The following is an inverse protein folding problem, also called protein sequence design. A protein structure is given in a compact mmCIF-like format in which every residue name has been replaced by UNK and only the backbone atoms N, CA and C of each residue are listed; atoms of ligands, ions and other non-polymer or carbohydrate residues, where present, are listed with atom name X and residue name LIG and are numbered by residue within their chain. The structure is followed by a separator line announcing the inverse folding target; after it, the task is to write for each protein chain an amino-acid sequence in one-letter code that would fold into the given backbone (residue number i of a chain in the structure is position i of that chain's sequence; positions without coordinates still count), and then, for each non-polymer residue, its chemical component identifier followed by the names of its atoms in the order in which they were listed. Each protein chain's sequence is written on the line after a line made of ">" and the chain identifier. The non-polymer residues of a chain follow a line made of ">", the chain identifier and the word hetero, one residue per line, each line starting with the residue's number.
data_IF_521938018786
#
_entry.id   IF_521938018786
#
_cell.length_a   1.000
_cell.length_b   1.000
_cell.length_c   1.000
_cell.angle_alpha   90.00
_cell.angle_beta   90.00
_cell.angle_gamma   90.00
#
_symmetry.space_group_name_H-M   'P 1'
#
loop_
_entity.id
_entity.type
_entity.pdbx_description
1 polymer ?
#
# COMPACT_ATOMS: atom_id res chain seq x y z
N UNK A 1 13.18 -27.60 -0.33
CA UNK A 1 13.05 -26.19 -0.52
C UNK A 1 12.55 -25.73 1.25
N UNK A 2 13.46 -25.19 2.09
CA UNK A 2 13.35 -24.44 3.01
C UNK A 2 12.41 -23.48 3.03
N UNK A 3 11.14 -23.49 3.54
CA UNK A 3 10.60 -22.19 3.57
C UNK A 3 10.67 -21.53 4.65
N UNK A 4 11.16 -20.31 4.49
CA UNK A 4 11.50 -19.09 5.03
C UNK A 4 10.14 -18.49 6.04
N UNK A 5 9.65 -19.47 6.94
CA UNK A 5 8.95 -18.74 7.96
C UNK A 5 9.21 -18.24 8.97
N UNK A 6 9.73 -16.52 8.60
CA UNK A 6 10.38 -15.61 8.79
C UNK A 6 9.07 -14.57 9.76
N UNK A 7 8.76 -14.87 10.84
CA UNK A 7 7.93 -13.57 11.35
C UNK A 7 8.72 -13.04 11.12
N UNK A 8 7.80 -11.51 10.73
CA UNK A 8 7.81 -10.10 10.65
C UNK A 8 7.61 -9.98 11.97
N UNK A 9 9.23 -9.40 12.68
CA UNK A 9 9.04 -8.70 13.79
C UNK A 9 8.61 -7.07 13.33
N UNK A 10 7.25 -6.50 14.17
CA UNK A 10 6.30 -5.54 14.15
C UNK A 10 7.34 -4.57 13.63
N UNK A 11 7.47 -4.24 12.39
CA UNK A 11 7.55 -2.25 12.66
C UNK A 11 6.49 -1.96 13.79
N UNK A 12 7.77 -0.86 14.31
CA UNK A 12 6.42 -0.24 15.63
C UNK A 12 6.15 0.50 14.95
N UNK A 13 4.31 -0.09 14.26
CA UNK A 13 3.37 0.89 14.00
C UNK A 13 3.45 2.29 15.17
N UNK A 14 4.11 3.24 15.70
CA UNK A 14 4.02 4.40 16.26
C UNK A 14 4.64 4.99 15.10
N UNK A 15 3.98 5.91 14.14
CA UNK A 15 2.26 5.89 14.06
C UNK A 15 2.65 6.75 12.24
N UNK A 16 3.25 5.76 11.20
CA UNK A 16 2.92 6.36 10.29
C UNK A 16 1.81 7.20 9.46
N UNK A 17 1.36 8.27 9.16
CA UNK A 17 0.34 9.32 9.28
C UNK A 17 0.14 9.69 7.85
N UNK A 18 -1.02 9.83 7.93
CA UNK A 18 -1.43 10.70 6.44
C UNK A 18 -0.39 12.24 6.00
N UNK A 19 0.28 12.24 5.11
CA UNK A 19 1.43 12.88 4.42
C UNK A 19 3.13 13.30 5.21
N UNK A 20 3.22 11.74 5.73
CA UNK A 20 4.30 11.56 6.37
C UNK A 20 5.62 11.06 5.26
N UNK A 21 6.65 11.74 5.62
CA UNK A 21 7.38 11.58 4.26
C UNK A 21 8.35 10.68 4.53
N UNK A 22 8.41 9.36 3.97
CA UNK A 22 9.01 8.08 4.07
C UNK A 22 10.07 7.80 3.03
N UNK A 23 11.16 7.10 3.89
CA UNK A 23 12.23 6.09 3.00
C UNK A 23 11.35 4.70 3.06
N UNK A 24 11.58 3.79 1.71
CA UNK A 24 11.00 2.82 1.50
C UNK A 24 12.30 1.77 0.84
N UNK A 25 12.30 0.84 1.66
CA UNK A 25 12.91 -0.37 1.42
C UNK A 25 12.40 -1.68 0.55
N UNK A 26 11.78 -1.77 -1.03
CA UNK A 26 11.17 -2.86 -1.29
C UNK A 26 10.93 -3.56 -2.31
N UNK A 27 11.02 -4.62 -2.38
CA UNK A 27 11.31 -5.47 -3.63
C UNK A 27 10.42 -5.35 -4.72
N UNK A 28 10.58 -4.58 -6.01
CA UNK A 28 9.44 -4.67 -7.37
C UNK A 28 9.21 -6.02 -7.88
N UNK A 29 8.20 -6.53 -8.11
CA UNK A 29 7.59 -7.31 -8.69
C UNK A 29 6.14 -6.28 -9.81
N UNK A 30 7.08 -7.36 -11.17
CA UNK A 30 6.16 -7.14 -12.35
C UNK A 30 6.03 -8.11 -12.78
N UNK A 31 4.48 -8.15 -13.41
CA UNK A 31 4.05 -9.62 -14.45
C UNK A 31 2.90 -9.19 -15.34
N UNK A 32 3.13 -9.72 -16.68
CA UNK A 32 2.10 -9.23 -17.10
C UNK A 32 0.65 -9.51 -16.99
N UNK A 33 -0.25 -8.72 -17.60
CA UNK A 33 -2.00 -8.93 -17.45
C UNK A 33 -2.53 -8.85 -18.70
N UNK A 34 -3.81 -9.61 -18.59
CA UNK A 34 -4.75 -9.23 -19.64
C UNK A 34 -5.61 -7.92 -19.36
N UNK A 35 -6.88 -7.71 -20.50
CA UNK A 35 -7.56 -7.07 -19.59
C UNK A 35 -8.54 -6.81 -18.57
N UNK A 36 -8.66 -7.88 -18.43
CA UNK A 36 -9.38 -8.52 -16.73
C UNK A 36 -8.41 -8.72 -15.95
N UNK A 37 -6.96 -8.27 -15.96
CA UNK A 37 -6.36 -8.03 -14.98
C UNK A 37 -5.43 -9.39 -14.62
N UNK A 38 -5.70 -10.39 -15.01
CA UNK A 38 -5.43 -11.48 -14.71
C UNK A 38 -3.84 -12.11 -15.27
N UNK A 39 -2.99 -12.63 -14.35
CA UNK A 39 -1.94 -12.81 -15.11
C UNK A 39 -1.54 -13.32 -16.02
N UNK A 40 -0.59 -13.01 -17.26
CA UNK A 40 -0.15 -13.77 -18.34
C UNK A 40 0.88 -14.21 -18.47
N UNK A 41 1.17 -15.32 -19.39
CA UNK A 41 2.53 -16.01 -19.68
C UNK A 41 3.44 -15.29 -20.65
N UNK A 42 2.47 -15.41 -21.85
CA UNK A 42 2.00 -15.55 -23.23
C UNK A 42 2.38 -13.70 -23.72
N UNK A 43 1.87 -13.92 -24.86
CA UNK A 43 2.22 -12.29 -25.51
C UNK A 43 3.18 -11.23 -25.05
N UNK A 44 3.20 -10.36 -25.75
CA UNK A 44 4.37 -8.89 -25.37
C UNK A 44 3.55 -8.13 -23.79
N UNK A 45 4.63 -7.61 -23.45
CA UNK A 45 4.54 -6.53 -22.50
C UNK A 45 3.81 -5.04 -22.59
N UNK A 46 1.99 -5.65 -23.09
CA UNK A 46 1.38 -4.44 -23.25
C UNK A 46 0.59 -3.61 -21.87
N UNK A 47 0.47 -4.96 -20.98
CA UNK A 47 -0.23 -4.19 -19.42
C UNK A 47 0.29 -5.19 -18.77
N UNK A 48 0.88 -4.61 -17.37
CA UNK A 48 1.35 -5.18 -16.43
C UNK A 48 0.94 -4.32 -15.42
N UNK A 49 1.19 -5.61 -13.91
CA UNK A 49 1.00 -5.12 -12.51
C UNK A 49 2.28 -4.90 -12.01
N UNK A 50 2.15 -4.03 -11.22
CA UNK A 50 3.30 -3.98 -10.12
C UNK A 50 2.98 -4.21 -8.97
N UNK A 51 3.90 -5.04 -7.78
CA UNK A 51 3.91 -4.70 -6.45
C UNK A 51 4.87 -4.71 -6.28
N UNK A 52 4.25 -4.15 -4.81
CA UNK A 52 5.99 -3.64 -3.90
C UNK A 52 5.80 -4.45 -2.78
N UNK A 53 6.63 -5.40 -2.45
CA UNK A 53 7.22 -6.13 -1.48
C UNK A 53 7.55 -5.21 -0.31
N UNK A 54 7.37 -4.61 0.64
CA UNK A 54 7.65 -3.88 1.48
C UNK A 54 8.73 -4.39 2.45
N UNK A 55 10.05 -4.47 2.59
CA UNK A 55 11.03 -4.48 3.22
C UNK A 55 11.27 -3.54 4.71
N UNK A 56 11.62 -2.50 4.39
CA UNK A 56 11.77 -1.70 5.75
C UNK A 56 10.87 -0.30 5.28
N UNK A 57 10.68 0.58 6.28
CA UNK A 57 9.93 1.71 5.94
C UNK A 57 10.97 2.47 7.73
N UNK A 58 11.45 3.63 7.22
CA UNK A 58 12.13 4.76 7.79
C UNK A 58 11.31 6.06 7.53
N UNK A 59 10.75 6.83 8.79
CA UNK A 59 10.05 7.87 8.60
C UNK A 59 11.55 8.87 8.75
N UNK A 60 10.95 10.05 7.77
CA UNK A 60 11.91 10.90 7.31
C UNK A 60 11.55 12.55 8.16
N UNK A 61 10.32 12.26 7.78
CA UNK A 61 9.54 13.76 8.09
C UNK A 61 7.49 13.66 8.50
N UNK A 62 7.29 14.38 10.15
CA UNK A 62 6.33 13.81 10.25
C UNK A 62 5.25 14.89 9.42
N UNK A 63 4.62 14.30 8.61
CA UNK A 63 3.51 15.18 7.58
C UNK A 63 2.36 16.05 8.40
N UNK A 64 1.59 17.20 7.94
CA UNK A 64 1.07 17.97 8.19
C UNK A 64 -0.36 17.87 8.40
N UNK A 65 -0.86 17.56 10.22
CA UNK A 65 -2.43 16.82 9.99
C UNK A 65 -3.35 17.68 9.18
N UNK A 66 -3.94 17.07 8.62
CA UNK A 66 -5.32 17.58 7.65
C UNK A 66 -6.49 17.20 8.55
N UNK A 67 -6.58 18.79 9.46
CA UNK A 67 -8.57 18.26 9.68
C UNK A 67 -9.36 17.61 8.75
N UNK A 68 -9.67 16.46 8.56
CA UNK A 68 -10.90 16.05 8.16
C UNK A 68 -12.22 16.35 8.61
N UNK A 69 -12.25 17.87 8.10
CA UNK A 69 -14.04 18.00 8.13
C UNK A 69 -14.86 16.99 8.17
N UNK A 70 -15.15 16.27 9.05
CA UNK A 70 -16.84 15.29 9.12
C UNK A 70 -17.54 15.97 8.82
N UNK A 71 -18.37 15.56 7.22
CA UNK A 71 -19.60 15.95 7.23
C UNK A 71 -20.34 15.11 7.52
N UNK A 72 -21.20 15.26 8.81
CA UNK A 72 -22.05 14.58 9.33
C UNK A 72 -23.37 14.58 8.30
N UNK A 73 -23.92 13.80 7.79
CA UNK A 73 -25.05 13.86 7.22
C UNK A 73 -25.95 13.90 8.18
N UNK A 74 -26.90 15.27 8.31
CA UNK A 74 -28.33 15.42 9.16
C UNK A 74 -28.93 14.37 8.68
N UNK A 75 -29.22 13.20 9.55
CA UNK A 75 -30.44 12.34 9.30
C UNK A 75 -31.38 13.07 9.42
N UNK A 76 -32.21 13.59 8.60
CA UNK A 76 -33.45 13.69 8.36
C UNK A 76 -34.27 12.73 9.01
N UNK A 77 -34.85 12.92 10.54
CA UNK A 77 -35.68 11.85 10.98
C UNK A 77 -37.20 11.85 10.37
N UNK A 78 -37.53 11.43 9.25
CA UNK A 78 -39.28 11.18 8.41
C UNK A 78 -39.98 10.67 9.87
N UNK A 79 -40.87 11.74 10.48
CA UNK A 79 -41.73 11.59 11.55
C UNK A 79 -43.23 11.63 10.51
#
# INVERSE_FOLDING_TARGET
>A
MKRFSGKREDWSVQTIGKNDLVLLECNIYRWKVNNEGKAIYTDDWRLCRTAFEILTVNLLNIGPEIETKVRVPEIEEFI
#
